data_IF_901972095791
#
_entry.id   IF_901972095791
#
_cell.length_a   1.000
_cell.length_b   1.000
_cell.length_c   1.000
_cell.angle_alpha   90.00
_cell.angle_beta   90.00
_cell.angle_gamma   90.00
#
_symmetry.space_group_name_H-M   'P 1'
#
loop_
_entity.id
_entity.type
_entity.pdbx_description
1 polymer ?
#
# COMPACT_ATOMS: atom_id res chain seq x y z
N UNK A 1 47.16 -4.08 16.34
CA UNK A 1 46.16 -3.75 15.26
C UNK A 1 45.15 -4.50 15.29
N UNK A 2 44.01 -4.42 16.00
CA UNK A 2 42.64 -5.46 16.14
C UNK A 2 42.05 -4.31 14.46
N UNK A 3 42.10 -5.89 14.08
CA UNK A 3 40.56 -5.18 12.63
C UNK A 3 39.19 -5.60 13.27
N UNK A 4 38.78 -4.65 13.33
CA UNK A 4 36.73 -4.72 14.16
C UNK A 4 36.63 -5.41 12.71
N UNK A 5 36.25 -6.70 12.96
CA UNK A 5 34.94 -7.71 12.54
C UNK A 5 33.36 -7.22 12.32
N UNK A 6 33.44 -6.12 11.75
CA UNK A 6 32.14 -5.10 11.78
C UNK A 6 30.94 -7.00 11.30
N UNK A 7 30.35 -7.43 12.31
CA UNK A 7 29.58 -8.60 12.55
C UNK A 7 27.97 -7.69 11.83
N UNK A 8 27.61 -8.27 10.40
CA UNK A 8 26.71 -7.38 9.79
C UNK A 8 25.52 -8.75 10.15
N UNK A 9 25.07 -8.59 11.60
CA UNK A 9 23.69 -9.34 11.69
C UNK A 9 22.63 -9.35 10.59
N UNK A 10 22.94 -10.07 9.58
CA UNK A 10 21.94 -10.29 8.20
C UNK A 10 20.69 -10.20 9.12
N UNK A 11 19.74 -9.35 9.81
CA UNK A 11 18.59 -9.42 10.08
C UNK A 11 17.95 -10.26 8.96
N UNK A 12 17.30 -11.74 9.68
CA UNK A 12 16.41 -12.34 8.85
C UNK A 12 15.30 -11.94 8.89
N UNK A 13 14.67 -11.73 7.48
CA UNK A 13 13.50 -11.60 7.46
C UNK A 13 12.50 -12.40 8.27
N UNK A 14 13.19 -13.43 8.01
CA UNK A 14 12.29 -14.64 9.02
C UNK A 14 11.76 -14.80 9.73
N UNK A 15 12.35 -13.33 11.43
CA UNK A 15 12.19 -13.25 12.52
C UNK A 15 10.82 -12.94 12.31
N UNK A 16 10.53 -11.49 11.47
CA UNK A 16 9.42 -10.45 11.45
C UNK A 16 8.16 -11.71 11.00
N UNK A 17 8.28 -12.65 10.47
CA UNK A 17 7.02 -13.75 10.14
C UNK A 17 5.89 -14.32 10.94
N UNK A 18 7.24 -14.00 12.65
CA UNK A 18 6.53 -15.20 14.09
C UNK A 18 5.50 -14.63 14.47
N UNK A 19 5.01 -12.89 14.92
CA UNK A 19 4.28 -12.23 15.22
C UNK A 19 3.04 -12.55 14.73
N UNK A 20 1.64 -12.80 14.91
CA UNK A 20 0.29 -13.16 14.04
C UNK A 20 0.40 -11.83 13.79
N UNK A 21 -0.42 -11.66 12.86
CA UNK A 21 -0.93 -9.82 12.51
C UNK A 21 -1.82 -9.06 13.42
N UNK A 22 -2.49 -10.34 14.13
CA UNK A 22 -3.60 -10.19 15.12
C UNK A 22 -3.10 -9.55 16.57
N UNK A 23 -2.10 -8.99 16.59
CA UNK A 23 -1.37 -8.11 17.86
C UNK A 23 -0.57 -6.78 17.49
N UNK A 24 -0.87 -6.16 16.31
CA UNK A 24 -0.64 -4.88 15.42
C UNK A 24 -2.33 -4.32 15.44
N UNK A 25 -2.29 -3.75 17.49
CA UNK A 25 -3.12 -2.87 17.46
C UNK A 25 -3.03 -1.37 16.59
N UNK A 26 -3.31 -1.05 15.78
CA UNK A 26 -3.38 0.03 15.11
C UNK A 26 -4.48 1.41 15.69
N UNK A 27 -4.70 2.95 15.68
CA UNK A 27 -5.18 3.29 16.40
C UNK A 27 -7.02 3.66 15.83
N UNK A 28 -7.95 3.59 16.32
CA UNK A 28 -9.31 3.69 15.61
C UNK A 28 -9.01 4.35 14.46
N UNK A 29 -8.83 5.67 14.82
CA UNK A 29 -8.78 6.40 13.56
C UNK A 29 -8.32 6.11 12.51
N UNK A 30 -6.72 6.05 12.92
CA UNK A 30 -5.90 5.40 11.99
C UNK A 30 -6.30 4.28 10.82
N UNK A 31 -7.23 3.34 11.62
CA UNK A 31 -7.60 1.83 10.98
C UNK A 31 -9.41 2.61 9.72
N UNK A 32 -10.46 4.03 10.53
CA UNK A 32 -10.91 4.53 9.62
C UNK A 32 -10.72 5.21 8.55
N UNK A 33 -9.39 5.90 8.48
CA UNK A 33 -8.74 6.77 7.59
C UNK A 33 -8.38 5.89 6.50
N UNK A 34 -7.62 4.76 6.83
CA UNK A 34 -7.40 2.96 5.83
C UNK A 34 -8.39 2.82 4.96
N UNK A 35 -9.80 2.62 5.32
CA UNK A 35 -10.66 2.02 5.56
C UNK A 35 -11.85 2.98 4.59
N UNK A 36 -11.73 4.50 5.05
CA UNK A 36 -11.89 5.87 3.85
C UNK A 36 -11.74 5.13 3.01
N UNK A 37 -9.97 5.69 2.46
CA UNK A 37 -9.32 5.89 1.64
C UNK A 37 -9.63 4.29 0.54
N UNK A 38 -9.98 3.17 1.46
CA UNK A 38 -9.59 2.07 0.36
C UNK A 38 -11.22 1.65 -0.18
N UNK A 39 -12.47 2.67 0.16
CA UNK A 39 -13.29 3.04 0.04
C UNK A 39 -13.50 3.95 -1.48
N UNK A 40 -12.92 4.93 -1.51
CA UNK A 40 -12.69 6.20 -2.53
C UNK A 40 -11.79 5.58 -3.49
N UNK A 41 -10.94 4.56 -3.34
CA UNK A 41 -10.05 3.78 -4.25
C UNK A 41 -10.98 2.87 -5.13
N UNK A 42 -12.03 2.16 -4.30
CA UNK A 42 -12.75 1.42 -4.92
C UNK A 42 -14.08 2.16 -5.64
N UNK A 43 -14.54 3.10 -5.64
CA UNK A 43 -15.48 3.63 -6.25
C UNK A 43 -14.64 4.40 -7.47
N UNK A 44 -13.84 5.28 -7.06
CA UNK A 44 -13.08 5.62 -8.35
C UNK A 44 -12.53 4.40 -9.35
N UNK A 45 -11.79 3.26 -9.12
CA UNK A 45 -12.25 2.49 -10.26
C UNK A 45 -12.92 1.59 -10.55
N UNK A 46 -14.47 1.24 -9.56
CA UNK A 46 -15.59 1.42 -10.74
C UNK A 46 -15.96 2.22 -11.60
N UNK A 47 -16.19 3.89 -11.30
CA UNK A 47 -16.79 4.63 -12.28
C UNK A 47 -15.58 4.53 -13.28
N UNK A 48 -14.23 4.66 -13.01
CA UNK A 48 -13.63 4.17 -13.81
C UNK A 48 -13.90 3.93 -15.61
N UNK A 49 -14.15 2.33 -14.88
CA UNK A 49 -14.47 1.43 -15.82
C UNK A 49 -16.02 1.73 -16.22
N UNK A 50 -16.98 1.99 -15.64
CA UNK A 50 -18.10 2.81 -16.35
C UNK A 50 -18.36 3.40 -16.93
N UNK A 51 -16.95 4.70 -17.31
CA UNK A 51 -17.07 5.13 -18.14
C UNK A 51 -16.24 4.97 -19.65
N UNK A 52 -15.36 4.15 -19.34
CA UNK A 52 -15.08 3.49 -20.30
C UNK A 52 -15.55 2.42 -21.16
N UNK A 53 -16.49 1.79 -20.34
CA UNK A 53 -18.00 1.10 -21.34
C UNK A 53 -18.81 2.00 -22.10
N UNK A 54 -18.89 3.21 -21.36
CA UNK A 54 -19.69 4.45 -21.69
C UNK A 54 -19.07 5.07 -23.15
N UNK A 55 -17.56 4.58 -23.73
CA UNK A 55 -16.62 5.21 -24.18
C UNK A 55 -16.43 6.78 -24.09
N UNK A 56 -16.28 7.40 -22.74
CA UNK A 56 -15.71 8.64 -22.35
C UNK A 56 -14.29 8.61 -21.88
N UNK A 57 -14.07 7.16 -21.38
CA UNK A 57 -12.67 6.93 -21.33
C UNK A 57 -11.87 5.99 -21.95
N UNK A 58 -10.53 6.39 -23.14
CA UNK A 58 -9.66 5.75 -24.18
C UNK A 58 -8.64 4.93 -23.62
N UNK A 59 -8.22 4.31 -23.93
CA UNK A 59 -6.89 3.60 -23.58
C UNK A 59 -7.06 1.50 -23.26
N UNK A 60 -6.61 1.66 -22.49
CA UNK A 60 -6.60 0.39 -21.52
C UNK A 60 -6.56 1.01 -20.02
N UNK A 61 -7.84 0.19 -19.24
CA UNK A 61 -8.16 0.41 -17.95
C UNK A 61 -8.07 -0.95 -17.14
N UNK A 62 -6.81 -1.22 -16.38
CA UNK A 62 -6.86 -2.13 -15.23
C UNK A 62 -7.33 -1.99 -14.01
N UNK A 63 -8.30 -3.23 -13.47
CA UNK A 63 -9.14 -2.73 -12.48
C UNK A 63 -7.85 -3.08 -11.18
N UNK A 64 -7.86 -2.26 -10.26
CA UNK A 64 -7.27 -2.71 -9.73
C UNK A 64 -8.14 -3.14 -7.93
N UNK A 65 -9.22 -3.60 -8.02
CA UNK A 65 -10.51 -4.07 -7.04
C UNK A 65 -9.32 -5.47 -6.49
N UNK A 66 -9.93 -5.42 -5.47
CA UNK A 66 -9.20 -6.17 -4.62
C UNK A 66 -7.88 -6.24 -3.67
N UNK A 67 -6.97 -4.78 -4.48
CA UNK A 67 -5.53 -4.04 -4.28
C UNK A 67 -5.68 -3.00 -3.24
N UNK A 68 -6.63 -2.26 -2.84
CA UNK A 68 -7.01 -0.86 -2.10
C UNK A 68 -6.41 -1.06 -0.83
N UNK A 69 -6.12 -2.47 0.22
CA UNK A 69 -5.33 -1.85 1.32
C UNK A 69 -3.57 -1.60 0.74
N UNK A 70 -3.38 -2.36 -0.27
CA UNK A 70 -1.90 -1.56 0.02
C UNK A 70 -1.70 -0.74 -0.36
N UNK A 71 -2.52 0.09 -1.47
CA UNK A 71 -2.56 1.75 -1.72
C UNK A 71 -3.41 2.27 -0.78
N UNK A 72 -3.69 2.07 0.01
CA UNK A 72 -4.34 3.03 1.25
C UNK A 72 -3.36 2.86 2.47
N UNK A 73 -2.74 1.96 2.94
CA UNK A 73 -1.76 1.87 3.71
C UNK A 73 -0.33 2.41 3.49
N UNK A 74 -0.09 1.99 2.40
CA UNK A 74 1.34 2.88 2.08
C UNK A 74 0.73 4.39 1.86
N UNK A 75 -0.09 5.03 1.08
CA UNK A 75 -0.37 6.23 1.22
C UNK A 75 -0.52 7.18 2.90
N UNK A 76 -1.36 6.18 3.77
CA UNK A 76 -1.38 6.14 5.34
C UNK A 76 -0.14 6.89 5.67
N UNK A 77 0.92 6.53 5.21
CA UNK A 77 2.67 6.40 5.94
C UNK A 77 3.51 7.48 5.22
N UNK A 78 2.63 7.76 3.90
CA UNK A 78 3.32 8.76 3.45
C UNK A 78 3.40 10.27 3.89
N UNK A 79 4.52 11.16 3.99
CA UNK A 79 4.64 12.26 4.26
C UNK A 79 4.50 13.42 2.82
N UNK A 80 4.20 14.90 3.35
CA UNK A 80 4.38 15.50 2.32
C UNK A 80 5.00 15.38 0.86
N UNK A 81 6.32 15.36 1.96
CA UNK A 81 7.99 15.77 1.33
C UNK A 81 8.51 14.39 1.03
N UNK A 82 7.89 12.91 0.81
CA UNK A 82 8.00 11.79 0.37
C UNK A 82 7.92 11.66 -0.90
N UNK A 83 8.83 11.13 -1.96
CA UNK A 83 8.67 10.88 -3.26
C UNK A 83 8.19 9.58 -3.60
N UNK A 84 7.12 9.06 -4.18
CA UNK A 84 6.90 7.68 -4.72
C UNK A 84 6.95 7.23 -6.32
N UNK A 85 7.71 6.45 -6.86
CA UNK A 85 8.27 5.87 -7.81
C UNK A 85 7.04 4.67 -7.76
N UNK A 86 6.39 3.96 -9.36
CA UNK A 86 5.68 3.46 -9.99
C UNK A 86 6.00 2.77 -11.05
N UNK A 87 6.06 1.67 -12.17
CA UNK A 87 5.96 1.59 -13.32
C UNK A 87 4.42 1.47 -13.58
N UNK A 88 3.60 1.08 -14.20
CA UNK A 88 2.24 1.56 -14.61
C UNK A 88 1.05 0.84 -14.15
N UNK A 89 1.75 -0.27 -13.20
CA UNK A 89 0.66 -0.95 -12.01
C UNK A 89 1.11 -1.38 -10.92
#
# INVERSE_FOLDING_TARGET
>A
MATAQSTQKSATWKSAAKEPASNMQLPADVLEGIYTTMCRIRRFDEMTHKLFDEGHVKGTAHSYVGQEAIAAAVGANLREDDYMASNHR
#
